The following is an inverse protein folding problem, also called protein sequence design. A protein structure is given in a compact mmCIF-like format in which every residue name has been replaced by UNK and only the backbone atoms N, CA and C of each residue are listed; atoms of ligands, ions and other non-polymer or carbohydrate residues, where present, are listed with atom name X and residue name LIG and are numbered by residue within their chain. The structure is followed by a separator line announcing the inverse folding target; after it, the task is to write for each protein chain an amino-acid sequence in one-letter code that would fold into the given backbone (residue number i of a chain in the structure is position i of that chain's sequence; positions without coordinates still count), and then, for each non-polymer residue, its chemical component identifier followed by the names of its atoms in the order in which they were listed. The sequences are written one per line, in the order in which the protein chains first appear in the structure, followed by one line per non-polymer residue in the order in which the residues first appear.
data_IF_078254843748
#
_entry.id   IF_078254843748
#
_cell.length_a   1.000
_cell.length_b   1.000
_cell.length_c   1.000
_cell.angle_alpha   90.00
_cell.angle_beta   90.00
_cell.angle_gamma   90.00
#
_symmetry.space_group_name_H-M   'P 1'
#
loop_
_entity.id
_entity.type
_entity.pdbx_description
1 polymer ?
#
# COMPACT_ATOMS: atom_id res chain seq x y z
N UNK A 1 14.97 5.18 -16.95
CA UNK A 1 16.34 5.54 -16.85
C UNK A 1 16.42 6.22 -15.58
N UNK A 2 16.13 7.37 -15.43
CA UNK A 2 16.33 7.93 -14.07
C UNK A 2 15.92 7.02 -12.69
N UNK A 3 14.77 6.41 -13.05
CA UNK A 3 14.54 5.59 -11.61
C UNK A 3 15.31 4.16 -11.78
N UNK A 4 16.03 4.01 -12.76
CA UNK A 4 16.77 2.98 -12.77
C UNK A 4 18.20 3.28 -12.26
N UNK A 5 18.56 4.38 -12.47
CA UNK A 5 19.85 5.36 -12.55
C UNK A 5 20.06 5.24 -10.23
N UNK A 6 18.52 5.57 -9.88
CA UNK A 6 18.47 6.16 -8.43
C UNK A 6 18.53 4.83 -7.95
N UNK A 7 17.75 3.26 -8.31
CA UNK A 7 17.80 2.23 -7.58
C UNK A 7 20.08 1.96 -7.99
N UNK A 8 20.25 1.70 -8.68
CA UNK A 8 21.73 1.62 -8.62
C UNK A 8 22.58 2.54 -7.55
N UNK A 9 22.03 3.81 -7.72
CA UNK A 9 23.16 4.36 -6.45
C UNK A 9 22.27 3.78 -4.98
N UNK A 10 21.23 3.51 -4.98
CA UNK A 10 20.73 3.15 -3.05
C UNK A 10 21.24 1.96 -3.24
N UNK A 11 21.72 0.88 -3.95
CA UNK A 11 21.91 -0.33 -4.20
C UNK A 11 23.34 -0.43 -3.95
N UNK A 12 24.49 0.63 -4.41
CA UNK A 12 25.62 0.66 -4.02
C UNK A 12 25.80 1.51 -2.74
N UNK A 13 25.13 2.42 -1.71
CA UNK A 13 24.70 2.96 -0.49
C UNK A 13 24.62 1.34 0.53
N UNK A 14 23.54 0.78 0.30
CA UNK A 14 23.34 -0.34 0.87
C UNK A 14 24.51 -1.59 0.81
N UNK A 15 25.73 -1.67 -0.05
CA UNK A 15 26.60 -2.21 0.19
C UNK A 15 27.87 -1.25 0.86
N UNK A 16 27.91 -0.29 0.97
CA UNK A 16 28.77 0.54 1.84
C UNK A 16 28.57 0.71 3.39
N UNK A 17 26.97 0.52 3.48
CA UNK A 17 26.20 0.71 4.77
C UNK A 17 26.17 -0.86 5.22
N UNK A 18 26.68 -2.22 4.62
CA UNK A 18 26.50 -3.18 5.62
C UNK A 18 24.98 -3.84 5.49
N UNK A 19 24.12 -3.07 5.01
CA UNK A 19 22.63 -3.36 5.08
C UNK A 19 21.56 -3.46 3.95
N UNK A 20 21.14 -3.97 3.88
CA UNK A 20 20.26 -5.27 2.62
C UNK A 20 19.76 -4.05 1.72
N UNK A 21 19.74 -4.57 0.44
CA UNK A 21 18.85 -3.10 -0.44
C UNK A 21 17.66 -2.78 -0.23
N UNK A 22 16.58 -4.05 0.44
CA UNK A 22 15.26 -3.61 0.62
C UNK A 22 15.30 -3.55 1.49
N UNK A 23 15.82 -3.34 2.69
CA UNK A 23 15.66 -2.36 3.86
C UNK A 23 15.90 -0.63 3.41
N UNK A 24 17.28 -0.80 3.04
CA UNK A 24 17.35 0.40 2.41
C UNK A 24 16.29 1.01 1.54
N UNK A 25 15.98 0.40 0.28
CA UNK A 25 15.05 0.82 0.06
C UNK A 25 13.28 0.67 0.43
N UNK A 26 13.22 0.48 1.63
CA UNK A 26 11.90 0.76 2.53
C UNK A 26 11.91 1.70 3.27
N UNK A 27 13.31 1.93 3.69
CA UNK A 27 13.30 3.18 4.93
C UNK A 27 14.18 4.38 4.35
N UNK A 28 14.74 4.84 3.30
CA UNK A 28 15.26 6.03 2.56
C UNK A 28 13.93 6.12 1.48
N UNK A 29 13.53 5.37 0.53
CA UNK A 29 12.80 6.35 -0.04
C UNK A 29 11.26 6.10 0.90
N UNK A 30 10.79 5.04 0.97
CA UNK A 30 9.61 5.42 1.96
C UNK A 30 9.74 6.40 3.36
N UNK A 31 10.73 6.65 3.40
CA UNK A 31 10.83 7.75 4.12
C UNK A 31 10.70 9.63 3.50
N UNK A 32 10.99 9.29 2.54
CA UNK A 32 11.71 10.36 1.28
C UNK A 32 9.78 10.74 0.71
N UNK A 33 9.48 10.01 0.57
CA UNK A 33 7.66 9.79 0.11
C UNK A 33 6.79 10.42 1.26
N UNK A 34 6.94 9.77 2.19
CA UNK A 34 6.22 10.29 3.43
C UNK A 34 6.41 11.77 4.26
N UNK A 35 7.87 12.25 3.93
CA UNK A 35 8.54 13.26 4.34
C UNK A 35 8.08 14.22 3.54
N UNK A 36 7.91 14.35 2.16
CA UNK A 36 6.97 15.02 0.83
C UNK A 36 5.69 15.18 1.14
N UNK A 37 4.53 14.07 1.74
CA UNK A 37 3.53 14.25 2.21
C UNK A 37 3.27 15.09 3.50
N UNK A 38 4.07 15.06 4.33
CA UNK A 38 4.31 15.36 5.74
C UNK A 38 4.34 17.60 5.43
N UNK A 39 5.58 17.52 4.73
CA UNK A 39 6.00 19.14 4.13
C UNK A 39 4.63 19.37 3.29
N UNK A 40 3.51 18.70 2.53
CA UNK A 40 2.94 19.37 2.36
C UNK A 40 2.05 19.59 2.71
N UNK A 41 1.33 18.77 3.60
CA UNK A 41 0.25 18.94 4.44
C UNK A 41 0.62 19.88 5.53
N UNK A 42 1.68 20.44 5.86
CA UNK A 42 2.33 21.20 7.00
C UNK A 42 2.02 22.51 6.35
N UNK A 43 2.18 22.48 4.92
CA UNK A 43 2.24 23.98 3.96
C UNK A 43 0.75 23.89 4.33
N UNK A 44 -0.58 22.99 3.79
CA UNK A 44 -1.28 23.40 4.11
C UNK A 44 -2.32 23.93 4.69
N UNK A 45 -1.94 22.92 5.96
CA UNK A 45 -2.42 23.81 7.23
C UNK A 45 -1.67 24.95 8.00
N UNK A 46 -0.50 25.60 7.50
CA UNK A 46 -0.21 26.97 7.80
C UNK A 46 -0.85 28.22 7.10
N UNK A 47 -1.65 27.66 5.33
CA UNK A 47 -2.40 28.54 4.93
C UNK A 47 -3.63 27.92 5.06
N UNK A 48 -4.14 28.02 6.33
CA UNK A 48 -5.25 27.74 6.92
C UNK A 48 -6.63 27.41 6.45
N UNK A 49 -6.33 25.83 5.77
CA UNK A 49 -7.02 25.03 4.68
C UNK A 49 -6.59 23.25 6.02
N UNK A 50 -7.07 23.71 7.06
CA UNK A 50 -6.41 22.20 8.00
C UNK A 50 -7.72 20.91 7.30
N UNK A 51 -8.36 21.14 6.68
CA UNK A 51 -9.28 20.12 6.78
C UNK A 51 -9.15 19.63 5.55
N UNK A 52 -8.31 20.08 4.40
CA UNK A 52 -7.64 19.73 3.48
C UNK A 52 -6.91 19.15 3.56
N UNK A 53 -5.66 19.40 4.05
CA UNK A 53 -4.15 18.75 5.06
C UNK A 53 -4.65 17.79 5.37
N UNK A 54 -5.69 17.19 6.22
CA UNK A 54 -6.39 16.09 6.65
C UNK A 54 -6.88 15.24 5.42
N UNK A 55 -7.33 16.02 4.94
CA UNK A 55 -7.70 14.79 3.71
C UNK A 55 -6.63 14.43 3.03
N UNK A 56 -5.96 14.73 2.38
CA UNK A 56 -4.31 14.81 1.66
C UNK A 56 -3.45 13.70 2.47
N UNK A 57 -3.57 14.13 3.67
CA UNK A 57 -2.59 13.42 4.62
C UNK A 57 -3.16 11.60 4.40
N UNK A 58 -4.51 11.59 4.45
CA UNK A 58 -5.04 10.28 4.43
C UNK A 58 -5.01 9.78 2.85
N UNK A 59 -5.74 10.32 2.01
CA UNK A 59 -5.72 10.63 0.67
C UNK A 59 -4.57 9.69 -0.10
N UNK A 60 -3.13 10.69 -0.10
CA UNK A 60 -2.39 10.38 -0.56
C UNK A 60 -1.86 9.31 -0.54
N UNK A 61 -1.35 8.67 0.38
CA UNK A 61 -0.77 7.19 0.93
C UNK A 61 -2.07 6.06 0.20
N UNK A 62 -3.20 6.38 0.53
CA UNK A 62 -4.03 5.32 0.44
C UNK A 62 -4.36 5.18 -1.55
N UNK A 63 -4.33 6.75 -1.99
CA UNK A 63 -4.07 6.28 -3.44
C UNK A 63 -2.77 5.76 -3.93
N UNK A 64 -1.70 5.53 -3.51
CA UNK A 64 -0.66 5.44 -3.92
C UNK A 64 -0.68 4.38 -3.70
N UNK A 65 -0.94 3.55 -2.32
CA UNK A 65 -1.23 2.06 -2.27
C UNK A 65 -2.30 1.27 -3.67
N UNK A 66 -3.64 1.98 -3.92
CA UNK A 66 -4.35 1.70 -4.30
C UNK A 66 -4.06 1.24 -6.02
N UNK A 67 -3.06 2.36 -6.59
CA UNK A 67 -2.83 2.20 -7.76
C UNK A 67 -1.94 1.46 -8.13
N UNK A 68 -0.63 1.46 -7.22
CA UNK A 68 0.75 0.87 -7.10
C UNK A 68 0.25 -0.14 -7.02
N UNK A 69 -0.07 -0.82 -5.93
CA UNK A 69 -0.07 -1.61 -5.61
C UNK A 69 -1.28 -2.91 -6.78
N UNK A 70 -2.29 -2.17 -6.80
CA UNK A 70 -3.71 -2.57 -6.88
C UNK A 70 -4.04 -2.61 -8.94
N UNK A 71 -2.92 -2.07 -9.06
CA UNK A 71 -2.59 -1.64 -11.22
C UNK A 71 -1.72 -2.83 -10.98
N UNK A 72 -0.78 -2.98 -10.46
CA UNK A 72 0.38 -3.95 -10.48
C UNK A 72 -0.38 -5.05 -10.61
N UNK A 73 -1.00 -5.39 -9.68
CA UNK A 73 -1.62 -6.59 -9.32
C UNK A 73 -2.23 -7.23 -10.57
N UNK A 74 -3.42 -6.15 -10.94
CA UNK A 74 -4.52 -6.62 -11.57
C UNK A 74 -3.92 -6.77 -13.06
N UNK A 75 -2.48 -5.88 -13.27
CA UNK A 75 -2.13 -5.83 -14.80
C UNK A 75 -1.04 -7.69 -14.84
N UNK A 76 -0.62 -7.76 -13.94
CA UNK A 76 0.19 -9.37 -13.41
C UNK A 76 -0.65 -10.36 -13.67
N UNK A 77 -2.23 -10.24 -12.92
CA UNK A 77 -3.41 -11.20 -12.92
C UNK A 77 -3.49 -11.37 -14.57
N UNK A 78 -3.65 -10.59 -15.55
CA UNK A 78 -3.96 -10.17 -16.98
C UNK A 78 -2.86 -10.85 -17.83
N UNK A 79 -1.42 -10.90 -17.21
CA UNK A 79 -0.47 -11.48 -17.86
C UNK A 79 0.19 -12.67 -17.96
N UNK A 80 -0.51 -13.41 -16.82
CA UNK A 80 -0.55 -14.54 -16.08
C UNK A 80 -1.79 -15.18 -16.82
N UNK A 81 -2.77 -14.88 -16.68
CA UNK A 81 -4.32 -15.46 -17.51
C UNK A 81 -3.97 -15.89 -19.44
N UNK A 82 -3.19 -14.28 -19.29
CA UNK A 82 -3.15 -14.85 -20.82
C UNK A 82 -1.61 -16.09 -21.96
N UNK A 83 -1.07 -15.91 -20.99
CA UNK A 83 0.15 -17.26 -20.75
C UNK A 83 -0.03 -18.06 -20.82
N UNK A 84 -1.13 -18.79 -19.44
CA UNK A 84 -1.58 -20.09 -19.09
C UNK A 84 -2.47 -21.10 -19.69
N UNK A 85 -3.28 -20.06 -20.47
CA UNK A 85 -4.30 -20.38 -21.26
C UNK A 85 -5.13 -21.78 -20.39
N UNK A 86 -4.86 -22.40 -19.66
CA UNK A 86 -5.20 -22.88 -18.58
C UNK A 86 -4.70 -22.52 -17.32
N UNK A 87 -5.88 -22.03 -16.22
CA UNK A 87 -5.84 -22.16 -15.03
C UNK A 87 -5.90 -23.48 -14.23
N UNK A 88 -4.55 -23.81 -14.53
CA UNK A 88 -3.53 -25.20 -13.89
C UNK A 88 -3.67 -24.82 -12.66
N UNK A 89 -4.68 -24.00 -11.89
CA UNK A 89 -4.51 -24.15 -10.11
C UNK A 89 -4.12 -25.50 -9.76
N UNK A 90 -2.85 -25.79 -9.28
CA UNK A 90 -2.81 -26.81 -8.56
C UNK A 90 -3.77 -27.09 -7.12
N UNK A 91 -4.80 -27.26 -7.38
CA UNK A 91 -5.78 -27.06 -5.99
C UNK A 91 -5.22 -28.19 -4.88
N UNK A 92 -4.00 -28.35 -5.13
CA UNK A 92 -3.84 -29.32 -4.43
C UNK A 92 -1.95 -28.86 -3.34
N UNK A 93 -2.38 -27.60 -3.56
CA UNK A 93 -1.08 -26.52 -2.79
C UNK A 93 -2.32 -26.20 -1.51
N UNK A 94 -1.94 -26.42 -0.20
CA UNK A 94 -2.31 -25.99 0.67
C UNK A 94 -2.33 -24.58 1.23
N UNK A 95 -1.87 -23.74 0.54
CA UNK A 95 -1.31 -22.57 0.47
C UNK A 95 -2.75 -21.52 0.04
N UNK A 96 -2.73 -22.01 -0.95
CA UNK A 96 -4.50 -21.58 -1.89
C UNK A 96 -5.37 -21.68 -1.30
N UNK A 97 -5.57 -22.77 -0.59
CA UNK A 97 -6.74 -23.21 0.40
C UNK A 97 -6.56 -22.53 1.79
N UNK A 98 -5.66 -22.47 2.27
CA UNK A 98 -5.27 -21.41 3.64
C UNK A 98 -5.59 -19.81 3.42
N UNK A 99 -4.80 -19.21 2.42
CA UNK A 99 -4.76 -18.73 1.78
C UNK A 99 -6.83 -17.61 1.82
N UNK A 100 -7.26 -18.66 0.86
CA UNK A 100 -9.12 -18.42 0.60
C UNK A 100 -9.98 -18.41 1.86
N UNK A 101 -9.47 -19.41 2.37
CA UNK A 101 -9.96 -19.42 3.88
C UNK A 101 -9.75 -18.60 4.43
N UNK A 102 -8.74 -18.29 4.98
CA UNK A 102 -8.10 -17.19 5.54
C UNK A 102 -8.98 -15.40 5.52
N UNK A 103 -8.78 -15.46 4.04
CA UNK A 103 -9.30 -14.04 3.38
C UNK A 103 -10.94 -14.22 3.28
N UNK A 104 -11.66 -15.32 3.37
CA UNK A 104 -13.65 -15.64 3.97
C UNK A 104 -13.28 -15.59 5.32
N UNK A 105 -12.65 -16.15 5.95
CA UNK A 105 -12.87 -15.68 7.61
C UNK A 105 -12.13 -13.96 7.86
N UNK A 106 -11.76 -13.66 7.19
CA UNK A 106 -11.31 -12.05 7.46
C UNK A 106 -12.44 -11.29 6.77
N UNK A 107 -13.47 -11.65 5.84
CA UNK A 107 -13.86 -10.99 5.10
C UNK A 107 -15.49 -11.12 5.83
N UNK A 108 -15.72 -12.49 6.94
CA UNK A 108 -16.81 -12.66 7.72
C UNK A 108 -16.69 -12.14 8.99
N UNK A 109 -15.29 -12.23 9.46
CA UNK A 109 -14.87 -11.48 10.74
C UNK A 109 -15.25 -9.81 10.69
N UNK A 110 -15.21 -9.17 9.74
CA UNK A 110 -15.47 -8.04 9.31
C UNK A 110 -16.58 -7.88 8.98
N UNK A 111 -17.59 -8.24 8.75
CA UNK A 111 -19.07 -8.39 8.34
C UNK A 111 -19.33 -8.45 9.54
N UNK A 112 -19.32 -9.67 10.92
CA UNK A 112 -19.73 -9.48 11.67
C UNK A 112 -19.50 -9.04 13.12
N UNK A 113 -18.43 -7.80 13.01
CA UNK A 113 -17.59 -7.29 13.63
C UNK A 113 -18.25 -5.23 13.79
N UNK A 114 -18.04 -5.16 12.28
CA UNK A 114 -19.06 -4.03 11.88
C UNK A 114 -20.36 -3.99 12.49
N UNK A 115 -21.13 -4.77 12.34
CA UNK A 115 -22.81 -4.44 12.90
C UNK A 115 -22.38 -4.58 14.60
N UNK A 116 -21.28 -5.66 15.19
CA UNK A 116 -21.48 -5.28 16.42
C UNK A 116 -20.71 -4.26 17.22
N UNK A 117 -19.75 -3.97 16.63
CA UNK A 117 -19.43 -2.57 16.87
C UNK A 117 -20.38 -1.13 16.31
N UNK A 118 -21.60 -0.90 17.52
CA UNK A 118 -22.14 0.53 17.33
C UNK A 118 -21.18 1.39 17.05
N UNK A 119 -21.57 1.91 15.18
CA UNK A 119 -21.06 3.29 14.87
C UNK A 119 -21.84 4.16 15.20
N UNK A 120 -21.94 4.39 16.06
CA UNK A 120 -22.18 5.69 17.05
C UNK A 120 -21.60 7.33 16.17
N UNK A 121 -21.95 7.79 15.06
CA UNK A 121 -21.61 8.69 14.17
C UNK A 121 -22.53 9.76 15.46
N UNK A 122 -22.11 10.41 16.44
CA UNK A 122 -22.12 11.41 16.97
C UNK A 122 -21.90 12.73 16.08
N UNK A 123 -22.56 13.34 15.38
CA UNK A 123 -22.14 14.70 14.87
C UNK A 123 -21.05 15.68 15.88
N UNK A 124 -20.85 16.80 15.47
CA UNK A 124 -20.53 18.24 15.82
C UNK A 124 -19.20 18.39 16.08
N UNK A 125 -18.19 18.56 15.09
CA UNK A 125 -17.49 19.52 15.05
C UNK A 125 -17.68 21.13 15.21
N UNK A 126 -18.20 21.47 16.37
CA UNK A 126 -18.04 23.07 16.25
C UNK A 126 -16.71 24.01 15.11
#
# INVERSE_FOLDING_TARGET
MIADEIVSITQALGLMLGLSEEILGLTVVGFGNSLGDLVTNLTLAQMGYPTMALSACFGGPMLCLLLGIGVAACGNMTKDGLKNGSFDIPFTSPTILVSTACLLFNSLMFLFYIPRSQYHMTRTIC
#
